data_IF_492099493789
#
_entry.id   IF_492099493789
#
_cell.length_a   1.000
_cell.length_b   1.000
_cell.length_c   1.000
_cell.angle_alpha   90.00
_cell.angle_beta   90.00
_cell.angle_gamma   90.00
#
_symmetry.space_group_name_H-M   'P 1'
#
loop_
_entity.id
_entity.type
_entity.pdbx_description
1 polymer ?
#
# COMPACT_ATOMS: atom_id res chain seq x y z
N UNK A 1 4.33 20.27 16.26
CA UNK A 1 3.41 19.03 15.08
C UNK A 1 4.77 18.09 14.48
N UNK A 2 4.93 18.71 13.49
CA UNK A 2 5.49 17.72 12.34
C UNK A 2 7.00 17.10 13.07
N UNK A 3 7.70 17.53 13.66
CA UNK A 3 8.90 17.46 14.68
C UNK A 3 8.60 16.24 15.70
N UNK A 4 7.18 16.74 16.44
CA UNK A 4 6.72 16.19 18.19
C UNK A 4 6.30 14.27 17.08
N UNK A 5 5.54 14.60 15.89
CA UNK A 5 6.20 12.85 15.21
C UNK A 5 7.36 12.46 14.77
N UNK A 6 7.78 13.29 14.76
CA UNK A 6 9.22 12.54 13.89
C UNK A 6 9.93 12.03 15.31
N UNK A 7 10.12 13.26 15.97
CA UNK A 7 10.91 12.60 17.23
C UNK A 7 10.44 11.86 18.54
N UNK A 8 9.01 11.55 18.70
CA UNK A 8 7.80 10.83 19.62
C UNK A 8 7.72 11.75 20.81
N UNK A 9 8.15 12.61 20.35
CA UNK A 9 8.20 13.71 22.27
C UNK A 9 7.30 14.76 21.67
N UNK A 10 6.59 15.31 22.47
CA UNK A 10 5.70 16.48 22.75
C UNK A 10 6.58 18.09 22.86
N UNK A 11 5.98 18.89 22.32
CA UNK A 11 7.00 20.26 22.01
C UNK A 11 6.58 20.93 23.56
N UNK A 12 5.78 20.80 24.34
CA UNK A 12 5.19 21.50 25.36
C UNK A 12 6.01 21.49 26.40
N UNK A 13 5.84 22.50 26.96
CA UNK A 13 6.62 22.99 28.69
C UNK A 13 5.80 21.97 29.54
N UNK A 14 6.19 20.86 30.39
CA UNK A 14 5.72 20.60 31.57
C UNK A 14 6.72 21.96 32.31
N UNK A 15 6.29 22.13 33.74
CA UNK A 15 7.20 23.09 34.74
C UNK A 15 7.97 21.82 35.63
N UNK A 16 7.57 20.77 35.42
CA UNK A 16 8.68 19.80 35.98
C UNK A 16 9.68 18.86 34.44
N UNK A 17 9.53 19.36 33.23
CA UNK A 17 10.37 18.69 32.24
C UNK A 17 11.68 19.00 32.21
N UNK A 18 12.68 18.98 32.75
CA UNK A 18 14.16 19.41 32.56
C UNK A 18 14.44 19.23 31.28
N UNK A 19 14.02 18.60 30.09
CA UNK A 19 14.59 18.45 28.69
C UNK A 19 14.17 19.93 28.39
N UNK A 20 15.02 19.95 27.35
CA UNK A 20 15.04 21.34 26.44
C UNK A 20 14.22 21.29 25.16
N UNK A 21 13.92 22.63 25.15
CA UNK A 21 12.46 23.00 24.34
C UNK A 21 13.34 22.17 22.97
N UNK A 22 11.80 21.01 22.34
CA UNK A 22 11.98 20.71 20.90
C UNK A 22 12.33 21.72 19.68
N UNK A 23 11.98 22.64 19.98
CA UNK A 23 12.27 23.98 18.69
C UNK A 23 13.64 24.35 18.91
N UNK A 24 14.12 24.53 19.86
CA UNK A 24 15.73 24.94 19.84
C UNK A 24 16.58 23.68 19.70
N UNK A 25 16.18 22.92 20.38
CA UNK A 25 17.02 21.29 20.01
C UNK A 25 17.25 21.42 18.01
N UNK A 26 15.96 21.07 17.51
CA UNK A 26 16.08 20.93 16.09
C UNK A 26 16.56 21.70 15.39
N UNK A 27 15.94 23.38 15.73
CA UNK A 27 17.78 24.20 14.86
C UNK A 27 18.51 24.15 15.67
N UNK A 28 19.34 24.12 16.34
CA UNK A 28 21.00 22.97 16.50
C UNK A 28 21.09 22.18 15.94
N UNK A 29 20.29 21.25 15.70
CA UNK A 29 20.67 19.82 15.23
C UNK A 29 20.65 19.96 13.72
N UNK A 30 19.39 20.60 12.95
CA UNK A 30 19.20 20.84 11.49
C UNK A 30 20.87 21.68 11.29
N UNK A 31 21.24 22.33 12.31
CA UNK A 31 22.48 23.17 11.55
C UNK A 31 23.86 22.90 11.64
N UNK A 32 23.47 21.78 12.61
CA UNK A 32 24.65 20.62 12.78
C UNK A 32 24.58 19.55 11.40
N UNK A 33 24.28 19.36 10.82
CA UNK A 33 23.34 18.29 10.08
C UNK A 33 23.16 16.99 10.68
N UNK A 34 22.88 17.00 12.15
CA UNK A 34 22.40 15.74 13.24
C UNK A 34 21.51 15.72 13.28
N UNK A 35 20.28 16.26 12.53
CA UNK A 35 18.73 15.57 12.83
C UNK A 35 18.58 14.32 13.03
N UNK A 36 19.56 13.06 12.50
CA UNK A 36 18.69 11.99 12.34
C UNK A 36 18.98 11.39 13.61
N UNK A 37 19.68 12.01 14.73
CA UNK A 37 19.83 11.69 15.90
C UNK A 37 18.70 12.37 16.79
N UNK A 38 18.00 13.27 16.44
CA UNK A 38 16.66 13.37 16.98
C UNK A 38 15.42 12.58 16.25
N UNK A 39 15.75 11.67 15.61
CA UNK A 39 14.62 10.49 14.88
C UNK A 39 14.38 9.82 15.93
N UNK A 40 12.82 9.30 16.41
CA UNK A 40 12.32 8.20 17.44
C UNK A 40 13.34 6.88 17.07
N UNK A 41 14.09 6.07 18.01
CA UNK A 41 15.08 5.32 17.16
C UNK A 41 14.11 4.28 16.65
N UNK A 42 12.77 3.98 16.73
CA UNK A 42 12.31 2.75 16.29
C UNK A 42 11.67 3.21 14.78
N UNK A 43 11.58 4.64 14.39
CA UNK A 43 11.05 4.93 13.13
C UNK A 43 12.64 4.88 12.09
N UNK A 44 13.21 4.84 12.92
CA UNK A 44 14.81 5.33 12.11
C UNK A 44 15.21 4.52 11.01
N UNK A 45 15.42 3.33 11.18
CA UNK A 45 15.75 2.62 10.29
C UNK A 45 14.46 2.17 9.14
N UNK A 46 13.06 2.53 9.50
CA UNK A 46 11.76 2.34 8.68
C UNK A 46 11.69 4.00 7.38
N UNK A 47 12.42 4.77 8.23
CA UNK A 47 12.13 5.80 7.25
C UNK A 47 12.99 6.11 6.12
N UNK A 48 12.07 6.13 4.43
CA UNK A 48 13.30 6.08 3.62
C UNK A 48 13.91 7.70 3.50
N UNK A 49 15.26 7.68 3.67
CA UNK A 49 16.04 8.66 3.44
C UNK A 49 15.87 10.13 2.74
N UNK A 50 15.44 10.12 1.06
CA UNK A 50 14.72 10.90 0.57
C UNK A 50 13.40 12.02 1.33
N UNK A 51 12.48 10.47 1.81
CA UNK A 51 11.54 11.05 2.20
C UNK A 51 11.54 11.68 3.72
N UNK A 52 12.80 10.84 4.61
CA UNK A 52 12.98 12.08 5.84
C UNK A 52 13.69 13.46 5.72
N UNK A 53 14.20 13.45 4.63
CA UNK A 53 15.23 14.87 3.90
C UNK A 53 13.82 15.52 3.50
N UNK A 54 13.28 15.70 2.38
CA UNK A 54 11.97 16.28 2.37
C UNK A 54 10.68 16.80 3.52
N UNK A 55 10.75 15.60 4.65
CA UNK A 55 9.93 16.17 5.90
C UNK A 55 10.30 17.33 6.71
N UNK A 56 12.19 16.51 6.83
CA UNK A 56 12.78 17.25 7.84
C UNK A 56 12.91 18.77 7.83
N UNK A 57 13.02 18.98 6.08
CA UNK A 57 13.11 19.87 5.32
C UNK A 57 12.23 21.66 5.74
N UNK A 58 11.17 20.59 5.01
CA UNK A 58 9.79 21.28 5.36
C UNK A 58 9.35 21.86 6.85
N UNK A 59 9.47 20.91 7.76
CA UNK A 59 9.07 21.04 9.08
C UNK A 59 10.32 21.96 9.63
N UNK A 60 11.51 21.96 9.10
CA UNK A 60 12.52 23.08 9.77
C UNK A 60 12.41 24.21 9.45
N UNK A 61 11.58 25.00 8.05
CA UNK A 61 11.35 25.75 7.46
C UNK A 61 10.14 26.32 8.15
N UNK A 62 9.23 25.79 8.39
CA UNK A 62 7.96 25.40 9.17
C UNK A 62 7.88 26.15 10.45
N UNK A 63 9.42 26.37 11.26
CA UNK A 63 9.88 27.29 12.36
C UNK A 63 10.52 28.22 12.24
N UNK A 64 10.83 28.66 10.97
CA UNK A 64 11.52 30.06 11.01
C UNK A 64 11.18 31.30 11.49
N UNK A 65 11.55 32.14 12.42
CA UNK A 65 10.77 33.35 12.99
C UNK A 65 10.25 34.06 12.22
N UNK A 66 10.88 34.35 11.12
CA UNK A 66 10.59 35.56 9.68
C UNK A 66 9.41 34.75 9.03
N UNK A 67 8.14 35.52 9.46
CA UNK A 67 6.53 34.42 8.89
C UNK A 67 6.96 34.74 7.26
N UNK A 68 7.91 35.34 6.35
CA UNK A 68 7.83 35.49 5.29
C UNK A 68 8.68 34.51 4.73
N UNK A 69 9.50 33.81 5.32
CA UNK A 69 10.20 32.74 5.40
C UNK A 69 9.75 31.40 5.51
N UNK A 70 8.35 31.42 6.21
CA UNK A 70 7.83 30.37 6.52
C UNK A 70 7.01 29.93 5.37
N UNK A 71 7.00 28.52 4.62
CA UNK A 71 6.61 28.27 3.44
C UNK A 71 4.98 28.36 3.69
N UNK A 72 4.63 28.43 2.52
CA UNK A 72 2.57 28.75 2.52
C UNK A 72 2.18 27.00 2.53
N UNK A 73 1.35 26.54 3.01
CA UNK A 73 0.72 25.39 3.24
C UNK A 73 0.25 24.70 2.15
N UNK A 74 -0.20 25.34 1.36
CA UNK A 74 0.55 24.42 -0.31
C UNK A 74 1.74 23.70 -0.30
N UNK A 75 2.64 24.65 -0.02
CA UNK A 75 4.06 23.97 -0.21
C UNK A 75 4.34 23.17 1.26
N UNK A 76 4.09 23.32 2.18
CA UNK A 76 4.05 22.10 3.38
C UNK A 76 3.24 21.02 2.51
N UNK A 77 2.01 20.99 2.40
CA UNK A 77 1.20 19.85 2.04
C UNK A 77 1.86 18.87 0.75
N UNK A 78 1.95 19.40 -0.32
CA UNK A 78 3.22 19.22 -1.99
C UNK A 78 4.45 18.44 -1.34
N UNK A 79 5.51 19.11 -0.10
CA UNK A 79 6.46 18.27 0.25
C UNK A 79 6.05 17.15 0.94
N UNK A 80 5.00 17.35 1.44
CA UNK A 80 4.95 15.87 2.36
C UNK A 80 4.61 14.98 1.95
N UNK A 81 3.22 14.94 0.32
CA UNK A 81 3.06 14.30 -0.55
C UNK A 81 4.31 13.31 -1.04
N UNK A 82 5.35 14.62 -1.71
CA UNK A 82 6.27 14.16 -2.31
C UNK A 82 7.17 12.83 -1.03
N UNK A 83 7.69 13.25 0.36
CA UNK A 83 7.81 12.37 1.08
C UNK A 83 7.37 11.21 1.06
N UNK A 84 5.75 11.23 1.26
CA UNK A 84 5.00 9.70 1.28
C UNK A 84 5.26 9.12 -0.10
N UNK A 85 5.46 9.81 -1.39
CA UNK A 85 5.61 8.86 -2.89
C UNK A 85 7.45 8.52 -2.23
N UNK A 86 8.16 9.20 -1.62
CA UNK A 86 9.73 8.55 -1.47
C UNK A 86 9.36 7.03 -0.43
N UNK A 87 8.82 7.49 0.79
CA UNK A 87 8.57 6.09 1.36
C UNK A 87 7.77 5.81 0.83
N UNK A 88 7.28 5.46 -0.24
CA UNK A 88 6.21 4.02 -0.87
C UNK A 88 7.18 3.55 -2.09
N UNK A 89 8.01 4.54 -2.79
CA UNK A 89 8.83 4.12 -3.79
C UNK A 89 10.05 3.54 -3.36
N UNK A 90 10.55 3.57 -2.29
CA UNK A 90 11.71 3.18 -1.83
C UNK A 90 11.35 1.58 -1.05
N UNK A 91 10.13 1.33 -0.90
CA UNK A 91 9.89 -0.03 -1.15
C UNK A 91 9.20 -0.67 -2.62
N UNK A 92 9.53 -0.10 -3.17
CA UNK A 92 9.23 -0.48 -4.68
C UNK A 92 10.54 -0.22 -5.36
N UNK A 93 11.69 0.49 -5.07
CA UNK A 93 12.45 0.54 -5.63
C UNK A 93 13.97 -0.04 -4.84
N UNK A 94 13.85 -1.31 -5.52
CA UNK A 94 15.16 -1.95 -5.67
C UNK A 94 14.69 -2.92 -7.05
N UNK A 95 14.84 -2.33 -8.32
CA UNK A 95 15.17 -2.42 -9.23
C UNK A 95 16.36 -1.65 -10.12
N UNK A 96 17.43 -2.18 -10.71
CA UNK A 96 18.77 -1.67 -11.03
C UNK A 96 18.28 -1.26 -12.47
N UNK A 97 19.50 -0.46 -12.57
CA UNK A 97 19.95 0.10 -14.32
C UNK A 97 20.47 -0.59 -14.52
N UNK A 98 19.88 -1.14 -15.90
CA UNK A 98 20.85 -1.92 -16.72
C UNK A 98 20.64 -4.04 -16.56
N UNK A 99 19.38 -4.08 -17.39
CA UNK A 99 19.34 -5.22 -18.37
C UNK A 99 18.64 -5.23 -19.63
N UNK A 100 19.26 -5.76 -20.54
CA UNK A 100 18.08 -5.40 -21.88
C UNK A 100 17.12 -6.56 -21.90
N UNK A 101 15.89 -5.95 -22.43
CA UNK A 101 14.50 -6.22 -22.43
C UNK A 101 14.69 -7.95 -23.43
N UNK A 102 15.26 -8.50 -22.71
CA UNK A 102 14.84 -10.16 -23.45
C UNK A 102 13.35 -9.94 -23.90
N UNK A 103 13.09 -9.85 -24.95
CA UNK A 103 12.13 -10.59 -25.46
C UNK A 103 11.92 -12.39 -25.58
N UNK A 104 10.43 -12.91 -25.14
CA UNK A 104 10.10 -14.15 -25.43
C UNK A 104 9.81 -14.93 -26.16
N UNK A 105 10.73 -15.11 -27.32
CA UNK A 105 10.88 -15.23 -28.75
C UNK A 105 10.37 -17.06 -28.42
N UNK A 106 10.97 -17.73 -28.13
CA UNK A 106 10.43 -18.89 -27.76
C UNK A 106 10.18 -20.16 -26.31
N UNK A 107 9.28 -20.91 -26.46
CA UNK A 107 9.37 -21.65 -25.35
C UNK A 107 10.48 -22.01 -24.25
N UNK A 108 11.88 -22.38 -24.77
CA UNK A 108 13.05 -22.83 -24.03
C UNK A 108 13.50 -21.52 -23.04
N UNK A 109 12.54 -20.29 -23.55
CA UNK A 109 12.96 -18.93 -22.32
C UNK A 109 11.71 -19.10 -21.28
N UNK A 110 11.11 -19.76 -21.27
CA UNK A 110 10.17 -20.37 -20.21
C UNK A 110 11.07 -20.61 -18.83
N UNK A 111 10.85 -20.19 -17.94
CA UNK A 111 11.09 -20.48 -16.38
C UNK A 111 9.60 -20.84 -15.67
N UNK A 112 9.26 -21.92 -14.95
CA UNK A 112 8.46 -22.22 -13.70
C UNK A 112 9.79 -22.06 -12.34
N UNK A 113 8.16 -21.71 -12.21
CA UNK A 113 8.87 -20.88 -10.38
C UNK A 113 8.11 -21.15 -9.84
N UNK A 114 8.09 -22.11 -8.43
CA UNK A 114 7.20 -22.26 -7.06
C UNK A 114 7.18 -21.60 -6.65
N UNK A 115 6.05 -20.57 -6.54
CA UNK A 115 5.68 -19.53 -5.21
C UNK A 115 5.72 -20.74 -3.81
N UNK A 116 6.80 -20.04 -2.66
CA UNK A 116 6.73 -20.26 -1.42
C UNK A 116 4.94 -20.38 -0.47
N UNK A 117 4.86 -21.27 -0.22
CA UNK A 117 3.58 -21.38 0.68
C UNK A 117 3.93 -22.63 1.95
N UNK A 118 3.17 -22.00 3.16
CA UNK A 118 3.49 -22.49 4.36
C UNK A 118 2.39 -23.73 4.80
N UNK A 119 1.02 -22.94 4.55
CA UNK A 119 0.16 -23.67 4.45
C UNK A 119 -0.58 -24.76 3.59
N UNK A 120 -1.65 -24.97 4.37
CA UNK A 120 -2.45 -26.08 3.29
C UNK A 120 -2.30 -26.00 1.38
N UNK A 121 -2.10 -26.78 0.68
CA UNK A 121 -2.42 -26.57 -0.90
C UNK A 121 -4.27 -25.42 -1.33
N UNK A 122 -4.07 -24.82 -1.24
CA UNK A 122 -5.67 -24.10 -1.53
C UNK A 122 -5.81 -24.16 -2.88
N UNK A 123 -6.44 -24.36 -3.64
CA UNK A 123 -6.33 -23.93 -4.96
C UNK A 123 -6.40 -22.41 -5.18
N UNK A 124 -5.60 -22.06 -6.13
CA UNK A 124 -5.35 -20.81 -6.78
C UNK A 124 -6.73 -20.15 -7.91
N UNK A 125 -7.24 -19.15 -7.36
CA UNK A 125 -8.86 -19.03 -8.08
C UNK A 125 -8.27 -17.74 -9.05
N UNK A 126 -7.29 -16.47 -8.37
CA UNK A 126 -6.86 -15.85 -9.12
C UNK A 126 -6.12 -15.26 -8.90
N UNK A 127 -4.76 -14.54 -10.00
CA UNK A 127 -3.62 -14.39 -9.70
C UNK A 127 -3.20 -12.82 -10.41
N UNK A 128 -2.77 -11.96 -10.16
CA UNK A 128 -2.62 -10.55 -10.58
C UNK A 128 -0.89 -10.53 -10.36
N UNK A 129 -0.47 -9.66 -11.18
CA UNK A 129 0.90 -8.89 -11.02
C UNK A 129 0.96 -7.31 -10.18
N UNK A 130 1.76 -6.94 -9.29
CA UNK A 130 1.44 -4.99 -9.21
C UNK A 130 2.01 -4.57 -10.00
N UNK A 131 1.50 -3.35 -10.57
CA UNK A 131 1.26 -2.47 -10.97
C UNK A 131 3.26 -2.15 -11.70
N UNK A 132 3.85 -2.34 -10.36
CA UNK A 132 5.36 -2.03 -10.42
C UNK A 132 5.74 -2.78 -11.03
N UNK A 133 5.25 -4.40 -11.17
CA UNK A 133 5.92 -5.69 -11.50
C UNK A 133 6.67 -6.09 -10.30
N UNK A 134 7.04 -5.18 -9.21
CA UNK A 134 7.73 -6.33 -8.28
C UNK A 134 7.39 -7.20 -7.45
N UNK A 135 5.84 -7.51 -7.72
CA UNK A 135 5.42 -8.49 -6.65
C UNK A 135 3.90 -9.73 -7.67
N UNK A 136 3.81 -10.32 -6.88
CA UNK A 136 2.61 -10.90 -7.22
C UNK A 136 1.30 -11.22 -6.05
N UNK A 137 -0.10 -11.15 -6.63
CA UNK A 137 -1.32 -11.03 -5.73
C UNK A 137 -1.69 -12.08 -6.16
N UNK A 138 -2.24 -12.96 -4.58
CA UNK A 138 -3.23 -14.37 -5.25
C UNK A 138 -4.05 -14.76 -4.60
N UNK A 139 -5.57 -14.95 -4.81
CA UNK A 139 -6.47 -15.29 -4.18
C UNK A 139 -6.82 -16.64 -4.57
N UNK A 140 -6.49 -17.22 -3.51
CA UNK A 140 -6.88 -18.70 -2.85
C UNK A 140 -8.62 -19.11 -2.39
N UNK A 141 -9.06 -20.20 -2.79
CA UNK A 141 -10.17 -20.73 -2.45
C UNK A 141 -10.73 -20.78 -0.92
N UNK A 142 -9.74 -20.79 -0.26
CA UNK A 142 -9.94 -20.20 1.03
C UNK A 142 -10.27 -18.84 1.39
N UNK A 143 -10.36 -18.17 0.57
CA UNK A 143 -10.76 -16.44 0.57
C UNK A 143 -9.63 -15.89 0.92
N UNK A 144 -8.29 -16.16 1.47
CA UNK A 144 -7.38 -15.45 1.55
C UNK A 144 -6.67 -14.88 0.32
N UNK A 145 -6.60 -13.70 0.16
CA UNK A 145 -5.84 -12.80 -0.69
C UNK A 145 -3.97 -12.93 0.00
N UNK A 146 -2.83 -13.39 -0.61
CA UNK A 146 -1.44 -13.55 -0.36
C UNK A 146 -0.80 -12.95 -1.33
N UNK A 147 0.59 -12.45 -0.77
CA UNK A 147 1.42 -10.92 -1.35
C UNK A 147 2.79 -11.85 -1.59
N UNK A 148 3.67 -12.21 -2.92
CA UNK A 148 4.38 -12.47 -2.51
C UNK A 148 5.12 -11.19 -3.63
N UNK A 149 6.52 -11.03 -2.98
CA UNK A 149 7.48 -9.70 -3.24
C UNK A 149 8.63 -10.61 -3.64
N UNK A 150 9.63 -9.83 -4.72
CA UNK A 150 10.53 -9.91 -5.19
C UNK A 150 11.44 -8.95 -4.31
N UNK A 151 12.94 -9.21 -3.43
CA UNK A 151 13.61 -8.48 -2.95
C UNK A 151 14.18 -7.90 -3.57
N UNK A 152 14.54 -7.93 -4.91
CA UNK A 152 15.73 -7.44 -5.76
C UNK A 152 14.42 -7.34 -7.14
N UNK A 153 14.78 -8.06 -8.39
CA UNK A 153 14.14 -8.19 -9.76
C UNK A 153 13.35 -9.27 -9.88
N UNK A 154 12.71 -9.17 -10.51
CA UNK A 154 11.08 -9.75 -11.11
C UNK A 154 11.59 -10.90 -12.35
N UNK A 155 12.56 -11.81 -11.64
CA UNK A 155 12.92 -12.84 -12.52
C UNK A 155 12.65 -14.21 -12.29
N UNK A 156 12.07 -15.00 -12.79
CA UNK A 156 11.82 -16.60 -12.76
C UNK A 156 12.78 -17.31 -11.62
N UNK A 157 14.41 -16.68 -12.01
CA UNK A 157 15.45 -17.02 -11.32
C UNK A 157 15.59 -16.61 -9.77
N UNK A 158 14.84 -15.59 -9.72
CA UNK A 158 14.89 -15.11 -7.92
C UNK A 158 13.60 -15.45 -7.24
N UNK A 159 13.51 -16.67 -6.59
CA UNK A 159 12.23 -16.83 -5.78
C UNK A 159 11.50 -15.43 -5.32
N UNK A 160 10.34 -15.17 -5.11
CA UNK A 160 9.61 -14.48 -4.39
C UNK A 160 9.83 -14.28 -2.83
N UNK A 161 9.65 -13.99 -1.99
CA UNK A 161 9.63 -14.18 -0.69
C UNK A 161 7.62 -13.77 -0.58
N UNK A 162 6.89 -14.90 -0.10
CA UNK A 162 5.86 -14.47 0.70
C UNK A 162 5.72 -13.19 1.82
N UNK A 163 5.10 -12.59 1.49
CA UNK A 163 4.76 -11.23 2.75
C UNK A 163 3.97 -11.22 3.55
N UNK A 164 4.25 -10.92 4.71
CA UNK A 164 3.87 -11.03 6.25
C UNK A 164 3.55 -9.24 6.26
N UNK A 165 2.33 -9.23 6.97
CA UNK A 165 1.89 -7.69 7.70
C UNK A 165 2.36 -8.00 8.81
N UNK A 166 3.28 -7.45 10.04
CA UNK A 166 3.95 -6.75 11.33
C UNK A 166 2.88 -7.32 12.07
N UNK A 167 1.63 -7.11 12.04
CA UNK A 167 0.33 -7.68 12.48
C UNK A 167 0.14 -9.23 12.67
N UNK A 168 0.39 -9.99 11.64
CA UNK A 168 0.21 -11.51 11.23
C UNK A 168 -1.19 -11.60 10.65
N UNK A 169 -1.91 -10.58 10.67
CA UNK A 169 -3.40 -10.69 10.24
C UNK A 169 -3.23 -10.88 8.91
N UNK A 170 -3.33 -11.91 8.33
CA UNK A 170 -3.76 -11.95 6.53
C UNK A 170 -5.01 -11.14 6.23
N UNK A 171 -4.86 -10.62 4.87
CA UNK A 171 -6.11 -10.17 4.44
C UNK A 171 -7.08 -11.70 3.80
N UNK A 172 -8.51 -11.32 3.87
CA UNK A 172 -9.34 -12.34 4.18
C UNK A 172 -10.52 -11.44 3.58
N UNK A 173 -11.23 -12.25 2.41
CA UNK A 173 -12.67 -12.48 1.99
C UNK A 173 -13.20 -13.14 2.90
N UNK A 174 -14.37 -12.87 3.15
CA UNK A 174 -16.04 -13.62 3.95
C UNK A 174 -16.11 -14.44 2.54
N UNK A 175 -15.95 -15.84 3.35
CA UNK A 175 -16.49 -17.05 2.68
C UNK A 175 -18.20 -17.10 2.73
N UNK A 176 -18.78 -17.74 1.47
CA UNK A 176 -20.44 -17.78 2.06
C UNK A 176 -20.60 -19.62 2.37
N UNK A 177 -21.34 -19.79 3.45
CA UNK A 177 -21.32 -20.94 4.28
C UNK A 177 -22.23 -21.68 3.59
N UNK A 178 -22.91 -21.17 2.59
CA UNK A 178 -24.39 -22.27 2.09
C UNK A 178 -23.41 -22.50 0.50
N UNK A 179 -22.38 -21.93 0.32
CA UNK A 179 -21.91 -22.64 -0.88
C UNK A 179 -20.06 -23.04 -1.09
N UNK A 180 -19.97 -24.07 -2.04
CA UNK A 180 -18.36 -24.38 -1.52
C UNK A 180 -17.14 -23.33 -2.11
N UNK A 181 -16.09 -23.27 -1.56
CA UNK A 181 -15.22 -21.97 -1.55
C UNK A 181 -14.85 -22.40 -2.74
N UNK A 182 -14.57 -23.68 -3.25
CA UNK A 182 -13.98 -23.75 -4.66
C UNK A 182 -14.74 -23.64 -5.97
N UNK A 183 -16.32 -23.51 -5.40
CA UNK A 183 -16.95 -23.33 -6.65
C UNK A 183 -18.11 -21.85 -6.81
N UNK A 184 -17.14 -20.92 -5.54
CA UNK A 184 -17.64 -19.22 -5.32
C UNK A 184 -17.17 -18.99 -6.20
N UNK A 185 -17.70 -18.01 -6.86
CA UNK A 185 -16.65 -17.16 -8.33
C UNK A 185 -15.82 -15.69 -7.42
N UNK A 186 -14.37 -15.81 -8.01
CA UNK A 186 -13.56 -14.90 -7.59
C UNK A 186 -13.03 -13.80 -7.92
N UNK A 187 -12.91 -12.99 -7.55
CA UNK A 187 -12.90 -11.70 -8.47
C UNK A 187 -11.85 -11.06 -7.53
N UNK A 188 -10.24 -9.99 -8.15
CA UNK A 188 -9.63 -9.20 -7.69
C UNK A 188 -8.97 -8.59 -8.67
N UNK A 189 -9.01 -7.12 -8.13
CA UNK A 189 -8.64 -5.89 -9.05
C UNK A 189 -7.62 -4.80 -8.06
N UNK A 190 -6.71 -4.46 -8.06
CA UNK A 190 -5.35 -3.84 -7.68
C UNK A 190 -5.26 -2.18 -8.12
N UNK A 191 -5.56 -1.04 -6.98
CA UNK A 191 -5.32 0.19 -7.52
C UNK A 191 -4.31 0.76 -8.01
N UNK A 192 -3.69 1.32 -8.94
CA UNK A 192 -2.67 1.79 -9.91
C UNK A 192 -1.36 2.13 -8.71
N UNK A 193 -1.46 2.61 -7.56
CA UNK A 193 -0.22 2.53 -6.89
C UNK A 193 0.18 1.48 -5.86
N UNK A 194 -0.13 0.09 -6.13
CA UNK A 194 -0.45 -0.48 -5.64
C UNK A 194 -0.27 -1.11 -4.28
N UNK A 195 -1.20 -0.27 -3.62
CA UNK A 195 -1.62 0.66 -2.38
C UNK A 195 -2.58 -0.36 -1.79
N UNK A 196 -3.66 -0.91 -2.62
CA UNK A 196 -4.80 -1.37 -1.92
C UNK A 196 -5.61 -2.43 -3.09
N UNK A 197 -6.12 -3.44 -2.84
CA UNK A 197 -6.67 -4.24 -3.36
C UNK A 197 -8.02 -4.55 -3.23
N UNK A 198 -8.84 -5.07 -4.32
CA UNK A 198 -10.10 -5.35 -3.87
C UNK A 198 -10.27 -6.32 -4.42
N UNK A 199 -11.08 -7.59 -3.56
CA UNK A 199 -11.08 -8.61 -3.92
C UNK A 199 -12.82 -9.37 -3.36
N UNK A 200 -13.16 -10.24 -3.81
CA UNK A 200 -14.21 -10.83 -3.53
C UNK A 200 -14.09 -12.69 -3.53
N UNK A 201 -14.71 -13.26 -3.18
CA UNK A 201 -15.33 -14.52 -3.23
C UNK A 201 -16.33 -15.24 -2.57
N UNK A 202 -17.11 -14.75 -4.01
CA UNK A 202 -18.82 -15.27 -3.20
C UNK A 202 -19.45 -14.36 -2.50
N UNK A 203 -19.12 -13.89 -1.14
CA UNK A 203 -19.11 -12.66 -0.56
C UNK A 203 -19.40 -11.03 -1.01
N UNK A 204 -19.06 -10.45 0.04
CA UNK A 204 -18.95 -9.58 0.16
C UNK A 204 -17.34 -8.92 -0.22
N UNK A 205 -17.72 -7.49 -0.97
CA UNK A 205 -16.15 -7.42 -1.85
C UNK A 205 -15.46 -6.46 -0.94
N UNK A 206 -14.54 -7.14 -0.40
CA UNK A 206 -13.88 -6.24 0.57
C UNK A 206 -12.35 -5.55 -0.15
N UNK A 207 -12.16 -3.95 0.49
CA UNK A 207 -10.82 -3.43 0.55
C UNK A 207 -9.88 -3.15 1.05
N UNK A 208 -8.90 -4.44 0.56
CA UNK A 208 -7.61 -4.03 1.79
C UNK A 208 -6.32 -3.08 0.98
N UNK A 209 -5.15 -3.03 2.34
CA UNK A 209 -4.62 -1.86 2.42
C UNK A 209 -3.70 -3.30 2.54
N UNK A 210 -2.74 -2.86 1.32
CA UNK A 210 -1.23 -4.00 1.25
C UNK A 210 -0.52 -3.90 1.78
N UNK A 211 -0.20 -2.53 2.49
CA UNK A 211 1.01 -2.32 3.49
C UNK A 211 0.81 -2.71 4.98
N UNK A 212 -0.60 -2.80 5.17
CA UNK A 212 -1.17 -3.51 6.80
C UNK A 212 -1.81 -4.02 6.78
N UNK A 213 -2.72 -4.80 5.78
CA UNK A 213 -3.18 -5.92 5.52
C UNK A 213 -4.54 -5.71 6.10
N UNK A 214 -4.78 -4.78 6.37
CA UNK A 214 -6.34 -4.55 6.69
C UNK A 214 -7.45 -4.08 5.62
N UNK A 215 -8.84 -4.60 6.42
CA UNK A 215 -9.56 -4.55 5.70
C UNK A 215 -10.07 -2.91 6.04
N UNK A 216 -9.90 -1.95 5.00
CA UNK A 216 -10.58 -0.67 4.74
C UNK A 216 -11.79 -0.82 4.66
N UNK A 217 -12.65 -0.95 3.53
CA UNK A 217 -13.99 -1.30 3.78
C UNK A 217 -14.39 -2.41 3.50
N UNK A 218 -15.49 -2.99 3.40
CA UNK A 218 -16.46 -4.05 2.56
C UNK A 218 -17.54 -3.41 2.00
N UNK A 219 -17.85 -3.81 1.07
CA UNK A 219 -19.15 -3.53 0.13
C UNK A 219 -20.23 -4.62 0.10
N UNK A 220 -21.05 -3.93 -0.15
CA UNK A 220 -22.75 -4.86 -0.45
C UNK A 220 -22.75 -5.72 1.37
N UNK A 221 -24.24 -6.17 0.94
CA UNK A 221 -24.49 -6.97 2.07
C UNK A 221 -26.02 -7.23 1.42
N UNK A 222 -26.95 -8.64 1.49
CA UNK A 222 -26.70 -9.10 0.01
C UNK A 222 -27.30 -8.64 -0.88
N UNK A 223 -27.21 -8.81 -2.80
CA UNK A 223 -26.94 -9.60 -3.42
C UNK A 223 -26.03 -10.16 -4.26
N UNK A 224 -26.58 -10.25 -5.67
CA UNK A 224 -25.52 -11.45 -6.24
C UNK A 224 -24.14 -11.40 -6.52
N UNK A 225 -23.24 -12.12 -6.29
CA UNK A 225 -21.51 -12.46 -6.33
C UNK A 225 -21.21 -11.64 -7.05
N UNK A 226 -20.44 -10.99 -7.18
CA UNK A 226 -19.51 -10.28 -7.94
C UNK A 226 -18.84 -10.87 -8.59
N UNK A 227 -18.64 -11.00 -9.85
CA UNK A 227 -17.79 -11.83 -11.03
C UNK A 227 -16.62 -11.29 -11.73
N UNK A 228 -16.36 -10.27 -11.95
CA UNK A 228 -15.68 -9.45 -12.01
C UNK A 228 -15.71 -7.64 -11.55
N UNK A 229 -14.45 -7.27 -11.34
CA UNK A 229 -13.95 -6.07 -10.95
C UNK A 229 -13.26 -5.22 -11.22
N UNK A 230 -13.12 -3.98 -11.62
CA UNK A 230 -12.53 -3.16 -12.77
C UNK A 230 -12.38 -1.65 -11.98
N UNK A 231 -10.99 -1.02 -11.57
CA UNK A 231 -10.74 0.00 -11.52
C UNK A 231 -10.66 1.01 -12.03
N UNK A 232 -11.03 2.33 -12.78
CA UNK A 232 -11.00 3.55 -13.57
C UNK A 232 -9.53 4.02 -13.16
N UNK A 233 -8.65 3.46 -14.23
CA UNK A 233 -6.85 4.01 -14.40
C UNK A 233 -6.79 5.69 -13.64
N UNK A 234 -7.33 6.31 -13.98
CA UNK A 234 -7.05 7.47 -13.88
C UNK A 234 -7.21 7.95 -12.19
N UNK A 235 -8.00 7.89 -11.49
CA UNK A 235 -8.53 8.22 -10.20
C UNK A 235 -8.77 6.98 -9.32
N UNK A 236 -8.65 5.74 -9.59
CA UNK A 236 -8.94 4.58 -8.55
C UNK A 236 -9.93 4.85 -7.44
N UNK A 237 -10.57 5.48 -8.06
CA UNK A 237 -11.96 5.73 -7.06
C UNK A 237 -13.22 5.59 -8.14
N UNK A 238 -13.09 5.33 -8.81
CA UNK A 238 -14.49 4.56 -9.82
C UNK A 238 -14.66 3.08 -9.69
N UNK A 239 -14.95 2.52 -9.75
CA UNK A 239 -15.21 0.86 -9.22
C UNK A 239 -16.36 0.72 -10.23
N UNK A 240 -16.00 -0.16 -11.30
CA UNK A 240 -17.36 -1.19 -12.15
C UNK A 240 -17.52 -2.56 -11.39
N UNK A 241 -18.44 -3.22 -11.10
CA UNK A 241 -18.80 -4.20 -10.34
C UNK A 241 -19.76 -4.80 -11.25
N UNK A 242 -19.70 -6.05 -12.07
CA UNK A 242 -19.95 -6.97 -12.65
C UNK A 242 -20.44 -7.97 -12.06
N UNK A 243 -21.98 -8.26 -12.09
CA UNK A 243 -22.41 -9.00 -10.69
C UNK A 243 -23.12 -10.41 -11.89
N UNK A 244 -23.50 -11.51 -10.96
CA UNK A 244 -24.21 -12.75 -11.71
C UNK A 244 -25.53 -12.82 -11.94
N UNK A 245 -26.01 -11.40 -11.66
CA UNK A 245 -27.57 -11.14 -12.32
C UNK A 245 -27.17 -10.37 -13.62
N UNK A 246 -26.41 -9.95 -14.10
CA UNK A 246 -26.07 -9.43 -15.50
C UNK A 246 -25.98 -7.96 -15.21
N UNK A 247 -26.16 -7.83 -13.91
CA UNK A 247 -26.10 -5.52 -13.93
C UNK A 247 -24.32 -5.63 -13.50
N UNK A 248 -24.30 -3.95 -14.00
CA UNK A 248 -22.78 -4.04 -13.84
C UNK A 248 -23.34 -2.53 -12.71
N UNK A 249 -22.64 -2.62 -11.48
CA UNK A 249 -22.61 -1.15 -10.75
C UNK A 249 -21.35 -0.40 -11.03
N UNK A 250 -21.30 0.41 -10.87
CA UNK A 250 -20.47 1.84 -11.33
C UNK A 250 -20.75 2.39 -9.39
N UNK A 251 -19.77 2.51 -8.76
CA UNK A 251 -20.03 2.51 -7.60
C UNK A 251 -18.38 4.03 -7.42
N UNK A 252 -18.26 4.83 -6.58
CA UNK A 252 -17.44 5.39 -5.96
C UNK A 252 -16.78 5.39 -4.85
N UNK A 253 -15.35 4.79 -4.67
CA UNK A 253 -15.08 4.40 -3.33
C UNK A 253 -15.03 5.34 -2.43
N UNK A 254 -14.78 7.11 -2.63
CA UNK A 254 -14.65 7.81 -1.77
C UNK A 254 -15.33 8.64 -1.09
N UNK A 255 -17.12 8.81 -1.97
CA UNK A 255 -18.27 9.46 -1.49
C UNK A 255 -19.15 8.18 -1.72
N UNK A 256 -19.17 7.20 -1.59
CA UNK A 256 -20.27 5.66 -1.22
C UNK A 256 -21.35 6.18 -1.88
N UNK A 257 -21.37 6.56 -3.53
CA UNK A 257 -22.68 6.38 -4.40
C UNK A 257 -22.42 5.63 -4.99
N UNK A 258 -23.71 4.56 -5.64
CA UNK A 258 -23.79 3.67 -6.30
C UNK A 258 -24.55 4.03 -7.72
N UNK A 259 -24.22 3.67 -8.83
CA UNK A 259 -25.12 3.60 -10.18
C UNK A 259 -25.65 2.38 -10.32
N UNK A 260 -26.46 1.90 -10.79
CA UNK A 260 -26.66 0.42 -11.49
C UNK A 260 -27.11 0.62 -12.59
N UNK A 261 -26.47 -0.24 -13.62
CA UNK A 261 -27.01 -0.68 -15.06
C UNK A 261 -27.49 -1.96 -14.86
N UNK A 262 -28.28 -2.19 -15.73
CA UNK A 262 -28.87 -3.69 -15.60
C UNK A 262 -29.12 -4.26 -17.71
N UNK A 263 -28.69 -5.13 -18.02
CA UNK A 263 -28.63 -5.29 -19.74
C UNK A 263 -29.87 -6.22 -19.77
#
# INVERSE_FOLDING_TARGET
>A
MLFEILCGRLSLYSKNDKRRPLTGLVKEYYKKNKINELIYTNIQDEVNAKSLTAFTTIAHQCLNTNCEKRPLMTEVVSMLENALVYQANAQCSKVMDGEENTIIVDSSHLKALTLPDRKASNKVMQLIYTNSGSGLIVLSSSGLVKQWRWQKQSTASIVPQLWYPISGVLMANHLNENTPAEESVACIALTKNDCYVLSASGGNISLFDMMTSKTRKTFMSPPPAATCLALHPQDNNTLAIGMEDSTIEIYNIRIDTVSIFAF
#
